data_IF_162075425340
#
_entry.id   IF_162075425340
#
_cell.length_a   1.000
_cell.length_b   1.000
_cell.length_c   1.000
_cell.angle_alpha   90.00
_cell.angle_beta   90.00
_cell.angle_gamma   90.00
#
_symmetry.space_group_name_H-M   'P 1'
#
loop_
_entity.id
_entity.type
_entity.pdbx_description
1 polymer ?
#
# COMPACT_ATOMS: atom_id res chain seq x y z
N UNK A 1 24.81 -6.48 -30.64
CA UNK A 1 25.47 -7.62 -29.92
C UNK A 1 24.70 -7.83 -29.00
N UNK A 2 23.77 -9.29 -29.04
CA UNK A 2 22.75 -9.50 -28.10
C UNK A 2 23.73 -10.24 -27.08
N UNK A 3 23.65 -9.54 -25.90
CA UNK A 3 23.99 -10.10 -24.85
C UNK A 3 23.20 -11.21 -24.21
N UNK A 4 23.88 -12.43 -24.23
CA UNK A 4 23.09 -13.54 -23.79
C UNK A 4 22.60 -13.39 -22.42
N UNK A 5 21.23 -13.60 -22.43
CA UNK A 5 20.06 -13.84 -21.54
C UNK A 5 20.56 -14.62 -20.53
N UNK A 6 21.15 -14.30 -19.11
CA UNK A 6 21.86 -15.32 -18.59
C UNK A 6 20.97 -15.56 -17.85
N UNK A 7 20.61 -16.87 -18.12
CA UNK A 7 19.19 -17.80 -17.25
C UNK A 7 19.55 -17.65 -15.90
N UNK A 8 19.35 -17.60 -15.26
CA UNK A 8 19.72 -18.11 -13.72
C UNK A 8 19.48 -18.89 -13.45
N UNK A 9 20.24 -19.73 -12.81
CA UNK A 9 20.49 -21.08 -12.72
C UNK A 9 19.62 -21.00 -10.75
N UNK A 10 19.15 -22.23 -10.62
CA UNK A 10 18.33 -22.31 -9.24
C UNK A 10 19.39 -22.59 -8.26
N UNK A 11 19.62 -21.96 -7.03
CA UNK A 11 20.35 -22.16 -6.21
C UNK A 11 19.90 -23.45 -5.65
N UNK A 12 20.33 -24.17 -5.79
CA UNK A 12 20.03 -25.85 -4.80
C UNK A 12 20.49 -26.08 -3.68
N UNK A 13 19.83 -25.63 -2.49
CA UNK A 13 20.26 -25.43 -1.11
C UNK A 13 19.20 -26.47 -0.75
N UNK A 14 19.54 -26.79 0.51
CA UNK A 14 18.61 -28.14 1.22
C UNK A 14 17.42 -27.30 1.53
N UNK A 15 16.51 -28.49 2.32
CA UNK A 15 15.61 -27.77 2.83
C UNK A 15 15.66 -27.00 4.46
N UNK A 16 16.96 -27.44 5.29
CA UNK A 16 17.21 -26.96 6.02
C UNK A 16 18.35 -25.42 6.10
N UNK A 17 18.87 -25.50 5.32
CA UNK A 17 19.36 -24.26 4.31
C UNK A 17 18.58 -22.98 3.79
N UNK A 18 17.39 -23.39 3.54
CA UNK A 18 16.21 -23.02 3.03
C UNK A 18 15.28 -22.29 4.27
N UNK A 19 15.35 -22.91 5.11
CA UNK A 19 14.29 -22.14 6.62
C UNK A 19 15.24 -21.53 7.26
N UNK A 20 16.84 -21.63 6.96
CA UNK A 20 17.61 -20.62 7.79
C UNK A 20 17.29 -19.22 6.66
N UNK A 21 17.55 -19.75 5.17
CA UNK A 21 17.55 -18.57 4.40
C UNK A 21 16.12 -17.30 4.81
N UNK A 22 15.08 -18.29 4.76
CA UNK A 22 13.36 -17.48 5.07
C UNK A 22 13.66 -16.53 6.55
N UNK A 23 14.24 -17.86 7.41
CA UNK A 23 14.70 -17.10 8.80
C UNK A 23 15.34 -15.58 8.84
N UNK A 24 16.91 -15.78 7.95
CA UNK A 24 17.79 -14.83 7.55
C UNK A 24 17.08 -13.52 6.50
N UNK A 25 16.31 -13.58 5.91
CA UNK A 25 15.82 -12.54 4.74
C UNK A 25 14.72 -12.18 6.03
N UNK A 26 13.66 -12.59 7.20
CA UNK A 26 13.17 -12.06 7.92
C UNK A 26 13.96 -11.22 9.11
N UNK A 27 14.60 -11.45 9.49
CA UNK A 27 15.35 -11.15 10.83
C UNK A 27 16.31 -9.84 10.16
N UNK A 28 17.24 -10.07 9.06
CA UNK A 28 18.41 -9.22 9.08
C UNK A 28 17.96 -9.32 7.12
N UNK A 29 17.10 -8.40 6.55
CA UNK A 29 16.90 -8.71 5.07
C UNK A 29 18.19 -8.05 4.76
N UNK A 30 18.89 -7.05 5.04
CA UNK A 30 20.16 -6.17 4.16
C UNK A 30 21.23 -7.07 4.23
N UNK A 31 21.59 -7.75 5.30
CA UNK A 31 22.88 -8.51 5.52
C UNK A 31 22.32 -9.98 4.34
N UNK A 32 21.41 -10.20 4.27
CA UNK A 32 21.06 -11.65 3.72
C UNK A 32 20.77 -11.58 2.22
N UNK A 33 20.74 -10.44 2.01
CA UNK A 33 20.43 -9.96 0.26
C UNK A 33 22.13 -9.38 -0.30
N UNK A 34 22.84 -9.02 1.05
CA UNK A 34 24.56 -8.74 0.92
C UNK A 34 25.05 -10.37 0.21
N UNK A 35 24.33 -11.24 1.44
CA UNK A 35 25.33 -12.39 1.21
C UNK A 35 24.89 -13.06 -0.22
N UNK A 36 24.01 -13.18 -0.47
CA UNK A 36 23.00 -13.58 -1.83
C UNK A 36 24.03 -13.26 -3.17
N UNK A 37 23.88 -11.75 -3.14
CA UNK A 37 24.83 -11.10 -4.24
C UNK A 37 26.31 -11.44 -3.99
N UNK A 38 26.55 -11.56 -3.15
CA UNK A 38 28.50 -12.17 -2.76
C UNK A 38 28.53 -12.93 -3.19
N UNK A 39 27.97 -13.86 -2.82
CA UNK A 39 28.30 -15.67 -2.66
C UNK A 39 27.39 -15.76 -4.51
N UNK A 40 26.48 -15.43 -5.02
CA UNK A 40 25.72 -16.03 -6.64
C UNK A 40 25.68 -14.99 -6.89
N UNK A 41 25.83 -13.68 -7.46
CA UNK A 41 25.87 -12.58 -7.80
C UNK A 41 24.91 -12.16 -8.13
N UNK A 42 24.81 -10.72 -9.29
CA UNK A 42 23.30 -9.80 -9.06
C UNK A 42 22.27 -10.39 -9.82
N UNK A 43 21.98 -11.88 -10.02
CA UNK A 43 21.31 -12.18 -10.72
C UNK A 43 20.80 -13.73 -10.31
N UNK A 44 20.03 -14.12 -8.70
CA UNK A 44 19.86 -14.94 -7.67
C UNK A 44 18.68 -15.42 -7.80
N UNK A 45 18.15 -17.03 -8.20
CA UNK A 45 16.87 -17.70 -8.30
C UNK A 45 16.93 -18.47 -7.09
N UNK A 46 16.07 -18.31 -6.39
CA UNK A 46 15.77 -19.26 -5.21
C UNK A 46 14.72 -20.11 -5.60
N UNK A 47 14.36 -21.09 -4.81
CA UNK A 47 13.45 -22.22 -4.94
C UNK A 47 12.84 -22.36 -3.92
N UNK A 48 11.44 -21.43 -3.30
CA UNK A 48 11.00 -21.61 -2.17
C UNK A 48 9.57 -22.46 -2.20
N UNK A 49 9.42 -23.74 -1.62
CA UNK A 49 8.39 -24.51 -2.32
C UNK A 49 8.07 -24.44 -3.74
N UNK A 50 7.02 -24.77 -3.82
CA UNK A 50 5.99 -24.08 -5.31
C UNK A 50 6.58 -22.69 -5.96
N UNK A 51 7.03 -21.94 -5.07
CA UNK A 51 7.21 -20.47 -5.40
C UNK A 51 8.81 -20.46 -6.14
N UNK A 52 9.35 -19.85 -7.29
CA UNK A 52 10.77 -19.22 -7.99
C UNK A 52 10.83 -17.72 -7.07
N UNK A 53 11.60 -17.26 -5.99
CA UNK A 53 11.98 -16.00 -5.86
C UNK A 53 13.50 -15.69 -6.89
N UNK A 54 13.25 -14.71 -8.00
CA UNK A 54 14.44 -14.34 -7.93
C UNK A 54 15.01 -12.60 -7.71
N UNK A 55 15.74 -12.92 -7.00
CA UNK A 55 16.27 -11.71 -6.56
C UNK A 55 17.54 -11.02 -7.52
N UNK A 56 17.57 -9.71 -8.10
CA UNK A 56 18.12 -8.91 -8.68
C UNK A 56 18.52 -7.95 -7.86
N UNK A 57 20.15 -7.83 -8.37
CA UNK A 57 20.81 -6.54 -7.45
C UNK A 57 21.29 -5.72 -8.70
N UNK A 58 21.68 -4.51 -8.39
CA UNK A 58 22.22 -3.31 -8.90
C UNK A 58 21.37 -2.53 -9.89
N UNK A 59 22.12 -1.51 -10.47
CA UNK A 59 21.45 -0.43 -10.94
C UNK A 59 20.32 -0.85 -12.17
N UNK A 60 21.19 -1.83 -12.90
CA UNK A 60 20.56 -2.11 -13.94
C UNK A 60 19.51 -3.29 -14.18
N UNK A 61 19.27 -4.09 -13.16
CA UNK A 61 18.51 -4.83 -12.49
C UNK A 61 17.23 -4.17 -12.01
N UNK A 62 17.68 -3.13 -11.20
CA UNK A 62 16.34 -2.18 -10.66
C UNK A 62 15.61 -1.26 -12.10
N UNK A 63 16.57 -0.66 -12.77
CA UNK A 63 16.16 -0.27 -13.97
C UNK A 63 14.74 -1.43 -14.80
N UNK A 64 15.49 -2.15 -14.92
CA UNK A 64 14.73 -3.57 -15.83
C UNK A 64 13.29 -3.59 -15.27
N UNK A 65 13.16 -3.85 -14.05
CA UNK A 65 12.10 -3.95 -13.39
C UNK A 65 11.09 -2.76 -13.17
N UNK A 66 11.62 -1.67 -13.07
CA UNK A 66 10.92 -0.01 -12.67
C UNK A 66 10.59 -0.08 -14.22
N UNK A 67 11.21 0.29 -15.20
CA UNK A 67 11.03 0.46 -16.47
C UNK A 67 9.85 -0.38 -17.24
N UNK A 68 10.33 -2.17 -16.63
CA UNK A 68 9.23 -3.25 -17.25
C UNK A 68 8.86 -2.96 -18.86
N UNK A 69 9.81 -3.46 -20.02
CA UNK A 69 9.78 -3.47 -20.99
C UNK A 69 9.66 -4.87 -21.28
N UNK A 70 7.79 -4.13 -22.43
CA UNK A 70 7.21 -5.53 -22.79
C UNK A 70 6.06 -6.07 -21.71
N UNK A 71 6.01 -5.24 -20.39
CA UNK A 71 4.93 -5.56 -19.64
C UNK A 71 5.27 -7.30 -19.36
N UNK A 72 6.66 -7.58 -18.99
CA UNK A 72 6.70 -9.16 -18.52
C UNK A 72 6.43 -8.85 -17.14
N UNK A 73 6.75 -8.14 -16.36
CA UNK A 73 6.63 -7.83 -14.92
C UNK A 73 4.92 -7.73 -14.77
N UNK A 74 4.44 -8.11 -13.60
CA UNK A 74 3.19 -8.29 -13.46
C UNK A 74 3.07 -7.83 -12.05
N UNK A 75 2.80 -6.73 -11.37
CA UNK A 75 2.27 -6.35 -10.17
C UNK A 75 0.97 -6.83 -9.63
N UNK A 76 0.14 -7.33 -10.19
CA UNK A 76 -1.01 -8.40 -9.69
C UNK A 76 -0.71 -9.21 -8.77
N UNK A 77 0.41 -10.33 -10.42
CA UNK A 77 0.40 -11.64 -9.84
C UNK A 77 1.48 -11.39 -8.30
N UNK A 78 2.51 -10.53 -8.70
CA UNK A 78 3.31 -10.61 -6.92
C UNK A 78 2.67 -9.82 -5.65
N UNK A 79 1.82 -8.84 -5.60
CA UNK A 79 0.98 -8.14 -5.01
C UNK A 79 -0.07 -8.69 -4.19
N UNK A 80 -0.92 -9.87 -5.36
CA UNK A 80 -1.70 -10.69 -4.55
C UNK A 80 -2.05 -12.16 -3.79
N UNK A 81 -0.40 -12.42 -4.16
CA UNK A 81 -0.28 -13.55 -2.88
C UNK A 81 -0.47 -12.58 -1.13
N UNK A 82 0.52 -11.38 -1.59
CA UNK A 82 0.68 -10.52 -0.18
C UNK A 82 -0.45 -9.99 0.43
N UNK A 83 -1.23 -9.37 -0.46
CA UNK A 83 -2.27 -8.27 -0.20
C UNK A 83 -3.60 -8.64 -0.46
N UNK A 84 -3.72 -9.74 -1.85
CA UNK A 84 -4.90 -9.61 -2.53
C UNK A 84 -6.13 -9.86 -1.48
N UNK A 85 -6.04 -10.72 -0.26
CA UNK A 85 -6.78 -11.09 0.33
C UNK A 85 -7.69 -9.82 1.24
N UNK A 86 -6.79 -8.83 1.42
CA UNK A 86 -7.14 -7.48 2.14
C UNK A 86 -7.39 -6.39 1.14
N UNK A 87 -6.88 -5.68 0.48
CA UNK A 87 -7.09 -5.10 -0.38
C UNK A 87 -7.66 -5.76 -2.10
N UNK A 88 -8.29 -6.66 -2.85
CA UNK A 88 -8.32 -7.07 -3.40
C UNK A 88 -9.19 -5.98 -4.57
N UNK A 89 -8.77 -5.64 -5.89
CA UNK A 89 -8.70 -5.10 -7.21
C UNK A 89 -8.13 -3.37 -6.98
N UNK A 90 -7.62 -3.17 -5.71
CA UNK A 90 -6.61 -1.91 -5.64
C UNK A 90 -5.72 -1.58 -6.09
N UNK A 91 -5.23 -0.50 -6.99
CA UNK A 91 -4.49 -0.26 -8.12
C UNK A 91 -3.14 -1.14 -8.12
N UNK A 92 -2.55 -1.29 -7.05
CA UNK A 92 -1.34 -2.41 -7.11
C UNK A 92 -1.79 -3.41 -7.63
N UNK A 93 -2.78 -4.10 -7.64
CA UNK A 93 -3.52 -5.45 -7.92
C UNK A 93 -3.61 -5.28 -9.46
N UNK A 94 -3.65 -4.39 -10.20
CA UNK A 94 -3.75 -4.29 -11.56
C UNK A 94 -2.45 -3.79 -12.54
N UNK A 95 -2.73 -4.10 -13.79
CA UNK A 95 -1.72 -4.52 -14.87
C UNK A 95 -2.04 -3.73 -16.14
N UNK A 96 -1.49 -3.76 -16.80
CA UNK A 96 -1.37 -3.20 -18.44
C UNK A 96 -2.50 -2.02 -18.70
N UNK A 97 -3.68 -2.28 -19.09
CA UNK A 97 -4.55 -1.13 -19.46
C UNK A 97 -5.56 -0.63 -18.73
N UNK A 98 -5.92 -1.87 -17.50
CA UNK A 98 -6.63 -1.91 -16.15
C UNK A 98 -5.97 -0.80 -15.28
N UNK A 99 -4.49 -0.85 -15.14
CA UNK A 99 -3.81 -0.17 -13.86
C UNK A 99 -3.52 1.26 -14.98
N UNK A 100 -3.68 1.19 -16.16
CA UNK A 100 -3.65 2.59 -16.82
C UNK A 100 -4.70 3.69 -16.86
N UNK A 101 -5.95 2.84 -17.13
CA UNK A 101 -6.90 3.76 -16.60
C UNK A 101 -7.96 3.85 -15.43
N UNK A 102 -7.21 3.18 -14.64
CA UNK A 102 -7.61 3.45 -13.14
C UNK A 102 -6.51 4.54 -12.84
N UNK A 103 -5.49 4.24 -12.83
CA UNK A 103 -4.39 5.21 -12.91
C UNK A 103 -4.68 6.93 -13.12
N UNK A 104 -5.16 6.73 -14.25
CA UNK A 104 -6.00 7.76 -15.18
C UNK A 104 -6.36 8.93 -14.24
N UNK A 105 -7.71 8.10 -14.07
CA UNK A 105 -9.12 8.09 -12.87
C UNK A 105 -8.10 9.51 -11.51
N UNK A 106 -7.61 8.28 -10.84
CA UNK A 106 -6.99 8.50 -9.51
C UNK A 106 -5.92 10.05 -9.47
N UNK A 107 -5.16 10.57 -10.73
CA UNK A 107 -4.56 11.41 -10.74
C UNK A 107 -5.67 12.81 -10.95
N UNK A 108 -6.97 13.05 -10.63
CA UNK A 108 -7.82 14.10 -10.93
C UNK A 108 -7.26 14.30 -8.83
N UNK A 109 -7.12 13.59 -7.71
CA UNK A 109 -6.58 13.94 -6.79
C UNK A 109 -4.97 14.23 -6.56
N UNK A 110 -4.72 14.30 -7.55
CA UNK A 110 -3.04 14.95 -7.01
C UNK A 110 -2.69 15.82 -8.20
N UNK A 111 -3.87 16.52 -8.67
CA UNK A 111 -3.15 17.95 -9.30
C UNK A 111 -2.82 19.22 -8.35
N UNK A 112 -2.06 19.56 -9.01
CA UNK A 112 -1.79 20.85 -8.55
C UNK A 112 -2.47 21.75 -7.51
N UNK A 113 -4.36 22.24 -8.28
CA UNK A 113 -5.04 22.58 -7.27
C UNK A 113 -5.06 21.45 -5.90
N UNK A 114 -5.70 20.56 -6.48
CA UNK A 114 -5.78 20.25 -5.18
C UNK A 114 -4.61 19.48 -4.26
N UNK A 115 -3.57 19.48 -4.53
CA UNK A 115 -2.23 19.75 -3.78
C UNK A 115 -2.65 21.09 -3.03
N UNK A 116 -2.36 21.59 -3.55
CA UNK A 116 -2.70 23.04 -2.72
C UNK A 116 -3.36 23.29 -1.84
N UNK A 117 -5.05 22.70 -2.39
CA UNK A 117 -6.02 22.67 -0.93
C UNK A 117 -5.63 21.62 -0.04
N UNK A 118 -5.05 20.60 -0.09
CA UNK A 118 -4.42 19.48 0.85
C UNK A 118 -3.76 20.63 1.94
N UNK A 119 -2.78 21.12 1.33
CA UNK A 119 -1.36 21.58 2.05
C UNK A 119 -2.55 23.05 3.07
N UNK A 120 -3.24 23.62 2.26
CA UNK A 120 -4.01 24.81 3.27
C UNK A 120 -4.94 23.75 4.54
N UNK A 121 -5.33 22.98 3.99
CA UNK A 121 -6.00 22.23 5.62
C UNK A 121 -4.58 21.70 6.40
N UNK A 122 -3.69 21.09 5.29
CA UNK A 122 -2.96 20.38 6.90
C UNK A 122 -2.15 21.16 7.81
N UNK A 123 -1.51 22.52 7.02
CA UNK A 123 -0.83 23.69 7.91
C UNK A 123 -1.26 23.60 9.49
N UNK A 124 -2.67 23.96 9.25
CA UNK A 124 -3.09 24.66 10.87
C UNK A 124 -3.21 23.09 12.00
N UNK A 125 -3.67 22.28 11.07
CA UNK A 125 -4.05 20.75 11.84
C UNK A 125 -2.69 20.20 12.63
N UNK A 126 -1.39 20.18 11.72
CA UNK A 126 -0.34 20.27 12.25
C UNK A 126 0.24 21.36 13.44
N UNK A 127 0.25 22.34 12.64
CA UNK A 127 0.49 23.62 13.79
C UNK A 127 -0.38 23.32 15.44
N UNK A 128 -1.73 22.82 15.45
CA UNK A 128 -2.44 22.80 16.22
C UNK A 128 -1.70 21.35 17.24
N UNK A 129 -1.42 20.45 16.43
CA UNK A 129 -1.30 18.86 17.10
C UNK A 129 0.45 19.48 17.60
N UNK A 130 1.11 20.33 16.79
CA UNK A 130 2.68 20.52 17.72
C UNK A 130 2.62 21.42 19.21
N UNK A 131 1.27 22.00 18.46
CA UNK A 131 0.86 22.79 20.21
C UNK A 131 0.64 22.10 21.09
N UNK A 132 -0.11 21.41 21.25
CA UNK A 132 -0.42 20.06 22.36
C UNK A 132 0.70 19.42 22.64
N UNK A 133 1.55 19.30 21.78
CA UNK A 133 2.93 17.99 21.95
C UNK A 133 3.89 18.98 23.06
N UNK A 134 3.70 20.37 22.56
CA UNK A 134 4.57 21.64 23.26
C UNK A 134 4.06 21.84 24.78
N UNK A 135 2.93 21.82 24.67
CA UNK A 135 1.63 22.35 25.91
C UNK A 135 1.95 21.15 26.77
N UNK A 136 2.07 20.09 27.00
CA UNK A 136 2.10 18.38 27.52
C UNK A 136 3.29 19.26 28.56
N UNK A 137 2.44 18.94 29.97
CA UNK A 137 3.20 18.76 31.23
C UNK A 137 3.95 17.48 31.09
N UNK A 138 4.35 16.32 30.28
CA UNK A 138 5.26 15.31 30.10
C UNK A 138 6.14 15.79 29.34
N UNK A 139 7.26 15.92 30.14
CA UNK A 139 8.83 15.87 29.38
C UNK A 139 9.06 14.90 28.08
N UNK A 140 8.47 13.63 28.07
CA UNK A 140 8.94 12.76 27.08
C UNK A 140 7.69 12.59 25.86
N UNK A 141 7.76 12.65 24.93
CA UNK A 141 7.21 12.23 23.67
C UNK A 141 7.59 10.94 23.28
N UNK A 142 6.38 10.04 22.80
CA UNK A 142 6.56 8.87 22.12
C UNK A 142 6.49 9.18 20.54
N UNK A 143 7.99 9.52 19.82
CA UNK A 143 7.59 10.01 18.81
C UNK A 143 7.15 9.72 17.59
N UNK A 144 7.01 7.62 17.79
CA UNK A 144 6.54 7.11 16.51
C UNK A 144 4.89 6.82 16.77
N UNK A 145 4.46 6.74 17.72
CA UNK A 145 2.83 6.60 17.76
C UNK A 145 2.11 7.91 18.24
N UNK A 146 2.66 9.26 18.05
CA UNK A 146 2.70 10.53 18.04
C UNK A 146 2.42 11.08 17.00
N UNK A 147 3.34 10.83 15.87
CA UNK A 147 3.11 10.98 14.53
C UNK A 147 2.66 9.81 13.82
N UNK A 148 2.44 8.97 14.03
CA UNK A 148 1.25 8.19 13.01
C UNK A 148 -0.03 8.15 13.58
N UNK A 149 -0.17 8.90 15.02
CA UNK A 149 -1.45 9.30 15.20
C UNK A 149 -2.18 11.01 14.21
N UNK A 150 -0.93 11.58 14.42
CA UNK A 150 -1.02 12.82 13.19
C UNK A 150 -1.06 12.49 11.63
N UNK A 151 -0.38 11.77 11.24
CA UNK A 151 -0.64 11.44 9.93
C UNK A 151 -1.68 10.63 9.77
N UNK A 152 -2.40 10.17 10.00
CA UNK A 152 -3.62 9.43 10.19
C UNK A 152 -4.56 10.08 10.10
N UNK A 153 -4.32 10.96 11.36
CA UNK A 153 -5.74 12.22 11.67
C UNK A 153 -5.75 13.27 10.25
N UNK A 154 -4.53 13.45 9.78
CA UNK A 154 -4.17 14.52 8.84
C UNK A 154 -4.75 13.38 7.36
N UNK A 155 -5.00 12.32 6.97
CA UNK A 155 -5.22 11.17 5.93
C UNK A 155 -6.35 11.42 6.21
N UNK A 156 -7.57 11.04 7.53
CA UNK A 156 -8.76 10.98 7.73
C UNK A 156 -9.50 12.52 7.21
N UNK A 157 -8.47 13.65 7.18
CA UNK A 157 -9.30 15.10 6.77
C UNK A 157 -8.96 15.33 5.42
N UNK A 158 -7.95 15.24 5.27
CA UNK A 158 -7.52 14.97 3.81
C UNK A 158 -7.99 14.34 2.67
N UNK A 159 -7.89 12.95 2.59
CA UNK A 159 -8.25 11.99 1.76
C UNK A 159 -10.15 11.82 1.83
N UNK A 160 -10.43 11.76 2.80
CA UNK A 160 -12.20 11.58 3.19
C UNK A 160 -12.81 12.30 3.51
N UNK A 161 -12.37 14.05 4.10
CA UNK A 161 -13.11 14.72 4.23
C UNK A 161 -13.56 14.43 5.83
N UNK A 162 -13.04 13.76 6.69
CA UNK A 162 -13.75 13.99 8.30
C UNK A 162 -13.11 14.64 8.45
N UNK A 163 -14.17 15.29 9.44
CA UNK A 163 -13.84 15.58 10.79
C UNK A 163 -13.40 14.53 12.16
N UNK A 164 -12.48 15.57 12.62
CA UNK A 164 -11.50 15.02 14.05
C UNK A 164 -12.46 14.43 14.69
N UNK A 165 -12.94 12.88 15.22
CA UNK A 165 -13.37 12.75 16.31
C UNK A 165 -13.88 11.06 16.88
N UNK A 166 -14.63 10.94 17.11
CA UNK A 166 -14.99 9.27 17.59
C UNK A 166 -14.86 8.19 15.94
N UNK A 167 -15.49 8.91 14.65
CA UNK A 167 -15.72 8.26 13.85
C UNK A 167 -14.80 7.99 13.26
N UNK A 168 -13.99 9.02 13.11
CA UNK A 168 -11.97 9.23 12.72
C UNK A 168 -11.07 8.25 13.24
N UNK A 169 -11.18 7.89 14.41
CA UNK A 169 -10.94 7.20 15.33
C UNK A 169 -11.40 5.98 15.03
N UNK A 170 -12.61 5.56 14.90
CA UNK A 170 -13.56 4.38 14.22
C UNK A 170 -12.58 3.70 12.95
N UNK A 171 -13.01 4.48 12.19
CA UNK A 171 -11.85 4.14 10.53
C UNK A 171 -10.02 3.90 11.18
N UNK A 172 -10.06 4.81 11.18
CA UNK A 172 -8.28 5.06 11.52
C UNK A 172 -7.84 3.36 12.30
N UNK A 173 -8.64 2.81 13.16
CA UNK A 173 -8.65 1.48 13.56
C UNK A 173 -8.95 0.40 12.86
N UNK A 174 -9.72 0.71 12.03
CA UNK A 174 -10.10 -0.22 11.53
C UNK A 174 -9.09 -0.26 9.96
N UNK A 175 -8.55 1.09 9.64
CA UNK A 175 -7.44 0.64 8.61
C UNK A 175 -6.09 0.09 9.12
N UNK A 176 -5.82 0.63 10.59
CA UNK A 176 -4.24 -0.23 11.27
C UNK A 176 -4.78 -1.84 11.08
N UNK A 177 -6.26 -2.27 11.88
CA UNK A 177 -6.45 -3.58 11.73
C UNK A 177 -6.22 -3.99 9.95
N UNK A 178 -6.62 -3.84 9.34
CA UNK A 178 -6.53 -4.24 8.01
C UNK A 178 -5.39 -3.95 7.29
N UNK A 179 -4.60 -2.84 7.45
CA UNK A 179 -2.84 -3.21 6.96
C UNK A 179 -2.18 -4.37 7.73
N UNK A 180 -2.60 -4.34 9.42
CA UNK A 180 -2.06 -5.59 10.17
C UNK A 180 -2.37 -6.92 9.57
N UNK A 181 -3.10 -6.78 8.66
CA UNK A 181 -3.69 -8.07 8.12
C UNK A 181 -3.09 -8.64 7.00
N UNK A 182 -2.22 -7.73 6.14
CA UNK A 182 -1.39 -8.07 4.85
C UNK A 182 -0.47 -9.08 5.32
N UNK A 183 0.27 -9.18 6.29
CA UNK A 183 1.40 -10.04 6.66
C UNK A 183 0.63 -10.74 7.86
N UNK A 184 -0.07 -11.55 8.00
CA UNK A 184 -0.39 -12.46 8.87
C UNK A 184 0.78 -13.48 9.29
N UNK A 185 1.21 -13.23 10.17
CA UNK A 185 1.99 -14.66 11.24
C UNK A 185 1.10 -15.71 11.07
N UNK A 186 -0.38 -16.03 11.44
CA UNK A 186 -1.31 -17.44 10.85
C UNK A 186 -1.80 -16.61 9.90
N UNK A 187 -1.85 -17.43 8.59
CA UNK A 187 -2.48 -17.11 7.38
C UNK A 187 -4.14 -17.86 6.91
N UNK A 188 -4.67 -17.74 8.79
CA UNK A 188 -5.93 -18.47 8.57
C UNK A 188 -6.80 -17.25 9.34
N UNK A 189 -8.02 -17.39 8.64
CA UNK A 189 -9.05 -16.37 9.01
C UNK A 189 -10.04 -16.90 10.16
N UNK A 190 -9.78 -17.05 10.79
CA UNK A 190 -10.43 -17.92 12.06
C UNK A 190 -10.61 -16.53 13.24
N UNK A 191 -11.88 -16.39 13.56
CA UNK A 191 -11.74 -15.46 15.00
C UNK A 191 -10.91 -15.60 15.97
N UNK A 192 -10.46 -14.39 16.12
CA UNK A 192 -9.30 -13.96 16.99
C UNK A 192 -8.01 -14.12 16.80
N UNK A 193 -7.83 -14.31 15.27
CA UNK A 193 -6.48 -14.25 14.33
C UNK A 193 -6.45 -12.12 13.26
N UNK A 194 -4.88 -12.10 13.68
CA UNK A 194 -5.14 -10.60 12.71
C UNK A 194 -5.40 -10.40 11.48
N UNK A 195 -5.52 -11.71 10.17
CA UNK A 195 -6.22 -12.15 9.44
C UNK A 195 -7.53 -11.82 9.63
N UNK A 196 -8.71 -12.52 10.72
CA UNK A 196 -9.72 -12.56 10.46
C UNK A 196 -10.23 -10.76 11.07
N UNK A 197 -9.58 -10.29 11.78
CA UNK A 197 -9.57 -9.01 12.44
C UNK A 197 -9.90 -7.90 11.09
N UNK A 198 -8.69 -7.98 10.55
CA UNK A 198 -8.73 -7.40 9.26
C UNK A 198 -9.59 -7.49 8.36
N UNK A 199 -9.65 -8.86 7.87
CA UNK A 199 -11.07 -8.68 6.60
C UNK A 199 -12.26 -8.27 7.65
N UNK A 200 -12.67 -8.33 8.68
CA UNK A 200 -14.12 -7.61 8.92
C UNK A 200 -13.39 -6.43 9.24
N UNK A 201 -12.76 -5.85 9.73
CA UNK A 201 -12.02 -4.53 9.38
C UNK A 201 -12.36 -3.57 7.58
N UNK A 202 -11.78 -4.18 6.90
CA UNK A 202 -12.30 -3.79 5.62
C UNK A 202 -13.50 -3.79 5.06
N UNK A 203 -14.03 -4.93 5.73
CA UNK A 203 -15.53 -4.96 5.28
C UNK A 203 -16.23 -4.20 5.67
N UNK A 204 -16.23 -3.24 7.06
CA UNK A 204 -16.96 -2.69 7.60
C UNK A 204 -16.13 -0.89 7.24
N UNK A 205 -15.09 -0.93 6.65
CA UNK A 205 -14.95 0.15 5.38
C UNK A 205 -15.39 0.68 4.24
N UNK A 206 -15.18 -0.68 3.32
CA UNK A 206 -15.99 -0.91 2.47
C UNK A 206 -17.48 -0.47 2.15
N UNK A 207 -18.19 -0.57 3.16
CA UNK A 207 -19.92 -0.14 3.54
C UNK A 207 -19.53 1.42 3.96
N UNK A 208 -18.73 1.85 4.85
CA UNK A 208 -18.81 3.12 5.23
C UNK A 208 -18.58 3.93 4.24
N UNK A 209 -17.61 3.75 3.21
CA UNK A 209 -17.23 4.49 2.08
C UNK A 209 -18.63 4.13 1.08
N UNK A 210 -18.80 3.02 0.58
CA UNK A 210 -20.06 2.92 -0.20
C UNK A 210 -21.11 3.78 0.06
N UNK A 211 -21.65 3.82 1.35
CA UNK A 211 -23.10 4.25 1.89
C UNK A 211 -22.82 6.28 2.06
N UNK A 212 -21.14 6.57 1.69
CA UNK A 212 -20.81 7.89 0.98
C UNK A 212 -20.54 8.02 -0.34
N UNK A 213 -20.47 7.12 -0.60
CA UNK A 213 -20.30 7.76 -2.19
C UNK A 213 -21.42 8.69 -3.11
N UNK A 214 -22.48 8.41 -3.09
CA UNK A 214 -23.71 9.23 -3.46
C UNK A 214 -23.38 10.86 -3.16
N UNK A 215 -23.10 10.93 -1.75
CA UNK A 215 -23.58 12.14 -1.18
C UNK A 215 -22.16 12.54 -1.52
N UNK A 216 -21.08 12.06 -1.88
CA UNK A 216 -19.57 12.65 -2.60
C UNK A 216 -19.78 13.35 -3.34
N UNK A 217 -20.10 12.05 -4.38
CA UNK A 217 -20.89 12.90 -5.83
C UNK A 217 -20.78 13.74 -5.73
N UNK A 218 -22.48 14.48 -5.02
CA UNK A 218 -23.06 15.11 -5.20
C UNK A 218 -22.47 16.32 -4.85
N UNK A 219 -21.58 16.18 -3.74
CA UNK A 219 -20.96 17.56 -3.12
C UNK A 219 -19.44 18.24 -3.75
N UNK A 220 -19.74 19.49 -3.43
CA UNK A 220 -18.70 20.29 -3.99
C UNK A 220 -17.23 20.12 -3.22
N UNK A 221 -16.85 19.34 -1.88
CA UNK A 221 -15.98 19.26 -1.38
C UNK A 221 -14.87 19.17 -2.33
N UNK A 222 -13.54 19.25 -1.72
CA UNK A 222 -11.93 19.26 -2.13
C UNK A 222 -11.44 18.22 -1.38
N UNK A 223 -11.98 17.48 -1.24
CA UNK A 223 -10.87 16.14 -0.26
C UNK A 223 -10.87 14.80 -1.30
N UNK A 224 -9.86 14.34 -0.95
CA UNK A 224 -9.94 13.16 -2.02
C UNK A 224 -10.53 12.35 -2.58
N UNK A 225 -11.49 11.55 -1.64
CA UNK A 225 -12.88 11.06 -1.72
C UNK A 225 -13.86 11.51 -2.77
N UNK A 226 -14.25 12.47 -2.58
CA UNK A 226 -15.07 13.42 -3.35
C UNK A 226 -14.48 13.89 -4.55
N UNK A 227 -12.84 14.10 -4.74
CA UNK A 227 -12.45 14.24 -5.95
C UNK A 227 -12.45 12.70 -7.08
N UNK A 228 -12.40 11.99 -6.48
CA UNK A 228 -12.15 10.29 -7.14
C UNK A 228 -13.20 10.21 -7.37
N UNK A 229 -14.83 10.38 -6.44
CA UNK A 229 -16.35 10.25 -6.78
C UNK A 229 -16.82 10.93 -8.35
N UNK A 230 -16.13 12.02 -8.65
CA UNK A 230 -16.40 12.82 -9.38
C UNK A 230 -15.64 13.28 -10.73
N UNK A 231 -14.18 12.02 -10.39
CA UNK A 231 -13.28 11.65 -11.55
C UNK A 231 -14.23 11.17 -12.63
N UNK A 232 -13.78 11.77 -13.72
CA UNK A 232 -13.74 11.32 -15.72
C UNK A 232 -12.83 11.39 -16.32
N UNK A 233 -12.98 10.54 -16.68
CA UNK A 233 -12.11 10.13 -18.28
C UNK A 233 -12.04 11.16 -19.27
N UNK A 234 -11.25 11.26 -20.69
CA UNK A 234 -11.32 12.39 -21.45
C UNK A 234 -13.02 11.50 -22.60
N UNK A 235 -13.21 10.61 -21.78
CA UNK A 235 -14.82 9.80 -22.87
C UNK A 235 -15.79 9.90 -21.80
N UNK A 236 -15.91 10.54 -20.77
CA UNK A 236 -16.68 11.11 -19.40
C UNK A 236 -16.94 9.35 -18.23
N UNK A 237 -16.25 8.45 -18.89
CA UNK A 237 -16.25 7.36 -17.89
C UNK A 237 -16.02 7.59 -16.46
N UNK A 238 -16.36 7.18 -15.44
CA UNK A 238 -16.13 7.59 -14.46
C UNK A 238 -16.10 6.02 -13.01
N UNK A 239 -15.80 5.86 -12.31
CA UNK A 239 -15.23 4.60 -11.38
C UNK A 239 -17.14 4.57 -10.79
N UNK A 240 -16.87 2.93 -11.12
CA UNK A 240 -18.19 2.39 -10.15
C UNK A 240 -17.59 2.64 -8.54
N UNK A 241 -19.50 2.56 -8.10
CA UNK A 241 -18.94 2.89 -6.80
C UNK A 241 -17.80 1.86 -6.37
N UNK A 242 -18.23 0.46 -6.62
CA UNK A 242 -16.88 -0.60 -5.90
C UNK A 242 -15.59 -0.57 -6.45
N UNK A 243 -15.30 0.42 -7.38
CA UNK A 243 -14.05 0.54 -7.70
C UNK A 243 -13.40 1.39 -6.95
N UNK A 244 -14.13 2.87 -6.61
CA UNK A 244 -13.71 4.16 -5.56
C UNK A 244 -13.67 3.09 -4.50
N UNK A 245 -13.92 2.47 -3.92
CA UNK A 245 -14.09 1.50 -2.54
C UNK A 245 -12.69 0.68 -2.39
N UNK A 246 -12.55 0.08 -3.90
CA UNK A 246 -10.89 -0.68 -3.73
C UNK A 246 -10.05 0.06 -3.68
N UNK A 247 -9.97 1.60 -4.20
CA UNK A 247 -8.93 1.95 -4.18
C UNK A 247 -8.78 2.91 -2.84
#
# INVERSE_FOLDING_TARGET
MTEALITPQPIDISFLETLKFIKQSYNYPLEHSQHLRERFGDVVMQRAGRVNIVHLFGADAAQLCLMNPGQTFSNKKAWDMIIGRIFPNGLMLRDGVDHRYHRRLMQAGFKSKAMQGYLRQMTPQIERTLATWCDSQRNELAAYPAFKQMTLDLAATIFLGMDLGPGANKLNKAFEATVAASMPRIPLAIPGTILYRGIQARKFMCRYFLDQVANKRASKDQDMFALLCRAEDEEGNRYADQEIVDH
#
